data_IF_117288615353
#
_entry.id   IF_117288615353
#
_cell.length_a   1.000
_cell.length_b   1.000
_cell.length_c   1.000
_cell.angle_alpha   90.00
_cell.angle_beta   90.00
_cell.angle_gamma   90.00
#
_symmetry.space_group_name_H-M   'P 1'
#
loop_
_entity.id
_entity.type
_entity.pdbx_description
1 polymer ?
#
# COMPACT_ATOMS: atom_id res chain seq x y z
N UNK A 1 -18.01 -21.21 16.55
CA UNK A 1 -17.77 -20.35 14.97
C UNK A 1 -16.65 -19.70 15.34
N UNK A 2 -15.24 -19.74 15.56
CA UNK A 2 -13.75 -19.23 15.59
C UNK A 2 -13.95 -18.62 14.27
N UNK A 3 -13.82 -17.17 14.18
CA UNK A 3 -13.66 -16.46 13.11
C UNK A 3 -11.96 -16.42 12.50
N UNK A 4 -11.57 -17.07 12.60
CA UNK A 4 -9.77 -17.07 12.34
C UNK A 4 -9.89 -16.24 11.94
N UNK A 5 -9.42 -15.05 12.49
CA UNK A 5 -8.76 -14.34 11.48
C UNK A 5 -7.20 -14.74 11.64
N UNK A 6 -6.41 -14.12 9.58
CA UNK A 6 -5.42 -14.54 9.25
C UNK A 6 -4.22 -13.97 9.70
N UNK A 7 -3.77 -15.36 10.33
CA UNK A 7 -2.59 -14.47 10.81
C UNK A 7 -1.67 -13.94 9.95
N UNK A 8 -1.32 -12.58 10.86
CA UNK A 8 -0.67 -11.70 9.91
C UNK A 8 0.78 -12.18 9.18
N UNK A 9 1.11 -13.21 9.58
CA UNK A 9 2.75 -14.02 9.44
C UNK A 9 2.03 -14.32 7.63
N UNK A 10 0.97 -15.08 7.78
CA UNK A 10 0.46 -15.27 6.13
C UNK A 10 0.50 -14.21 5.17
N UNK A 11 0.08 -12.60 5.68
CA UNK A 11 -0.02 -11.98 4.61
C UNK A 11 1.54 -12.05 3.91
N UNK A 12 2.31 -11.29 5.46
CA UNK A 12 3.66 -10.37 5.02
C UNK A 12 4.27 -11.09 4.33
N UNK A 13 4.61 -13.25 4.44
CA UNK A 13 5.41 -13.56 3.34
C UNK A 13 4.67 -13.54 2.45
N UNK A 14 2.82 -13.55 1.90
CA UNK A 14 2.77 -13.95 0.29
C UNK A 14 2.64 -12.80 0.17
N UNK A 15 2.03 -11.26 0.37
CA UNK A 15 1.95 -10.49 -0.45
C UNK A 15 3.50 -9.90 -1.01
N UNK A 16 4.83 -9.84 -0.41
CA UNK A 16 5.73 -9.30 -1.11
C UNK A 16 6.08 -10.05 -2.58
N UNK A 17 5.73 -11.31 -2.46
CA UNK A 17 6.37 -12.27 -3.33
C UNK A 17 4.87 -11.83 -4.68
N UNK A 18 4.07 -11.66 -4.11
CA UNK A 18 2.96 -11.42 -5.03
C UNK A 18 2.92 -9.89 -5.48
N UNK A 19 3.47 -8.65 -4.86
CA UNK A 19 3.94 -7.75 -5.32
C UNK A 19 4.98 -7.64 -6.15
N UNK A 20 6.19 -8.86 -6.64
CA UNK A 20 7.25 -8.64 -6.89
C UNK A 20 6.59 -9.90 -8.60
N UNK A 21 5.92 -10.58 -8.47
CA UNK A 21 5.64 -11.07 -9.64
C UNK A 21 4.19 -9.86 -10.77
N UNK A 22 3.89 -8.97 -10.11
CA UNK A 22 3.01 -7.91 -10.76
C UNK A 22 3.94 -7.02 -10.84
N UNK A 23 5.08 -6.54 -10.12
CA UNK A 23 6.11 -5.34 -10.60
C UNK A 23 4.98 -4.42 -9.79
N UNK A 24 4.45 -4.83 -8.51
CA UNK A 24 4.11 -3.20 -7.66
C UNK A 24 4.95 -3.13 -6.66
N UNK A 25 5.49 -1.65 -6.60
CA UNK A 25 6.38 -1.35 -5.50
C UNK A 25 5.80 -1.26 -4.40
N UNK A 26 6.37 -1.65 -2.90
CA UNK A 26 5.59 -1.84 -1.80
C UNK A 26 6.65 -1.46 -0.90
N UNK A 27 6.37 -1.04 0.32
CA UNK A 27 7.56 -0.62 1.50
C UNK A 27 6.83 -1.27 2.86
N UNK A 28 7.59 -1.40 3.75
CA UNK A 28 7.22 -2.03 5.21
C UNK A 28 7.12 -0.83 5.86
N UNK A 29 6.35 -0.55 7.03
CA UNK A 29 6.20 0.51 7.84
C UNK A 29 6.48 -0.03 9.27
N UNK A 30 6.96 0.38 10.29
CA UNK A 30 7.26 -0.07 11.55
C UNK A 30 6.26 -0.18 12.17
N UNK A 31 5.07 0.86 12.36
CA UNK A 31 3.89 1.28 13.17
C UNK A 31 2.96 0.45 12.65
N UNK A 32 2.13 -0.68 12.84
CA UNK A 32 0.69 -0.59 12.56
C UNK A 32 -0.19 0.25 12.44
N UNK A 33 -0.09 1.13 13.65
CA UNK A 33 -0.69 2.44 14.25
C UNK A 33 -0.62 3.26 13.13
N UNK A 34 -0.02 3.70 12.77
CA UNK A 34 0.44 5.18 11.93
C UNK A 34 -0.19 4.46 10.42
N UNK A 35 -0.01 2.80 9.98
CA UNK A 35 -1.14 2.79 8.70
C UNK A 35 -2.53 2.98 8.92
N UNK A 36 -2.94 2.36 9.86
CA UNK A 36 -4.35 2.44 10.50
C UNK A 36 -5.18 3.92 10.08
N UNK A 37 -3.99 4.86 10.73
CA UNK A 37 -4.57 6.50 10.74
C UNK A 37 -4.53 6.77 9.39
N UNK A 38 -3.15 6.37 8.70
CA UNK A 38 -2.92 6.78 7.27
C UNK A 38 -4.23 6.46 6.34
N UNK A 39 -4.38 4.95 6.73
CA UNK A 39 -6.11 4.72 5.71
C UNK A 39 -7.26 5.23 5.96
N UNK A 40 -7.35 5.91 6.86
CA UNK A 40 -8.75 6.21 8.29
C UNK A 40 -9.39 5.36 7.93
N UNK A 41 -8.68 4.23 8.88
CA UNK A 41 -9.70 2.86 9.26
C UNK A 41 -9.79 3.00 10.46
N UNK A 42 -10.52 2.75 11.25
CA UNK A 42 -10.88 2.21 12.94
C UNK A 42 -10.88 0.78 12.73
N UNK A 43 -10.05 0.23 12.22
CA UNK A 43 -9.61 -1.57 12.39
C UNK A 43 -8.73 -1.81 11.98
N UNK A 44 -7.45 -2.14 12.99
CA UNK A 44 -6.22 -2.66 12.15
C UNK A 44 -6.04 -3.43 11.20
N UNK A 45 -5.70 -2.33 10.09
CA UNK A 45 -5.01 -3.24 8.85
C UNK A 45 -3.69 -3.40 9.32
N UNK A 46 -3.22 -4.39 8.39
CA UNK A 46 -2.16 -5.19 8.04
C UNK A 46 -1.36 -4.48 6.68
N UNK A 47 -2.34 -3.96 5.88
CA UNK A 47 -1.75 -3.80 4.03
C UNK A 47 -2.82 -2.96 3.72
N UNK A 48 -2.22 -1.76 3.61
CA UNK A 48 -2.84 -0.85 2.48
C UNK A 48 -2.73 -0.69 0.91
N UNK A 49 -3.56 -0.74 0.28
CA UNK A 49 -3.25 -0.92 -1.39
C UNK A 49 -3.40 0.36 -1.98
N UNK A 50 -2.43 1.43 -2.67
CA UNK A 50 -2.78 3.08 -3.06
C UNK A 50 -3.38 2.62 -4.36
N UNK A 51 -4.60 2.96 -4.83
CA UNK A 51 -4.83 3.07 -6.06
C UNK A 51 -4.73 4.43 -6.52
N UNK A 52 -4.30 4.67 -7.82
CA UNK A 52 -4.09 5.76 -8.58
C UNK A 52 -5.56 5.89 -9.11
N UNK A 53 -6.54 4.80 -9.32
CA UNK A 53 -7.93 4.86 -10.39
C UNK A 53 -9.12 4.86 -9.27
N UNK A 54 -10.07 5.11 -8.82
CA UNK A 54 -11.20 5.01 -8.02
C UNK A 54 -11.52 4.17 -8.49
N UNK A 55 -12.13 2.71 -7.18
CA UNK A 55 -12.76 1.79 -7.35
C UNK A 55 -14.50 1.65 -7.64
N UNK A 56 -14.53 2.88 -7.68
CA UNK A 56 -16.07 2.89 -7.87
C UNK A 56 -16.43 4.33 -8.19
N UNK A 57 -16.74 5.01 -9.27
CA UNK A 57 -17.21 6.84 -9.58
C UNK A 57 -15.94 7.09 -10.31
N UNK A 58 -16.07 9.01 -10.75
CA UNK A 58 -15.09 9.48 -11.01
C UNK A 58 -14.46 10.38 -10.56
N UNK A 59 -13.42 10.21 -10.20
CA UNK A 59 -12.65 11.51 -9.58
C UNK A 59 -12.63 12.58 -10.78
N UNK A 60 -12.29 13.77 -10.10
CA UNK A 60 -12.18 14.76 -11.16
C UNK A 60 -10.76 14.94 -11.78
N UNK A 61 -10.75 14.86 -12.99
CA UNK A 61 -8.98 14.66 -13.66
C UNK A 61 -8.50 15.62 -13.49
N UNK A 62 -8.62 16.98 -12.22
CA UNK A 62 -7.87 17.44 -11.72
C UNK A 62 -7.08 16.89 -10.61
N UNK A 63 -8.07 16.42 -10.11
CA UNK A 63 -7.65 15.23 -8.27
C UNK A 63 -6.75 13.95 -8.97
N UNK A 64 -7.00 13.35 -9.72
CA UNK A 64 -6.67 12.34 -10.58
C UNK A 64 -5.23 12.79 -10.91
N UNK A 65 -4.88 14.02 -11.49
CA UNK A 65 -3.55 14.26 -12.19
C UNK A 65 -2.67 14.33 -11.00
N UNK A 66 -3.53 15.40 -9.64
CA UNK A 66 -2.85 15.05 -8.16
C UNK A 66 -2.20 13.88 -7.65
N UNK A 67 -3.07 13.23 -7.51
CA UNK A 67 -3.14 11.87 -7.08
C UNK A 67 -2.34 10.90 -7.69
N UNK A 68 -1.56 10.95 -9.59
CA UNK A 68 -0.90 10.28 -10.02
C UNK A 68 0.65 10.77 -10.01
N UNK A 69 0.88 12.32 -9.70
CA UNK A 69 1.79 13.04 -9.55
C UNK A 69 2.45 12.69 -7.92
N UNK A 70 1.87 12.58 -6.78
CA UNK A 70 2.12 12.10 -6.08
C UNK A 70 2.57 10.97 -5.56
N UNK A 71 1.54 9.99 -6.55
CA UNK A 71 2.04 8.34 -6.30
C UNK A 71 3.72 8.19 -7.08
N UNK A 72 3.45 8.77 -8.20
CA UNK A 72 5.19 8.88 -8.99
C UNK A 72 5.95 8.95 -8.47
N UNK A 73 5.87 10.20 -7.46
CA UNK A 73 6.96 10.62 -6.14
C UNK A 73 7.04 9.35 -5.27
N UNK A 74 6.64 9.29 -5.01
CA UNK A 74 6.23 8.17 -3.54
C UNK A 74 7.47 6.97 -4.19
N UNK A 75 7.07 6.60 -5.31
CA UNK A 75 7.60 5.16 -6.52
C UNK A 75 9.24 5.36 -6.24
N UNK A 76 9.36 6.66 -7.32
CA UNK A 76 10.77 7.09 -7.23
C UNK A 76 11.44 6.67 -6.13
N UNK A 77 10.88 7.25 -4.60
CA UNK A 77 11.77 7.50 -3.46
C UNK A 77 11.97 6.08 -2.86
N UNK A 78 10.90 4.92 -3.19
CA UNK A 78 10.70 4.03 -2.81
C UNK A 78 11.83 3.21 -3.36
N UNK A 79 12.21 3.44 -4.95
CA UNK A 79 13.29 2.62 -5.72
C UNK A 79 14.58 3.41 -5.32
N UNK A 80 14.61 4.38 -5.33
CA UNK A 80 15.68 5.17 -4.41
C UNK A 80 16.27 4.20 -3.13
N UNK A 81 15.39 4.62 -2.28
CA UNK A 81 15.60 4.04 -0.68
C UNK A 81 16.05 2.41 -1.01
N UNK A 82 15.44 1.58 -2.24
CA UNK A 82 15.73 0.07 -2.86
C UNK A 82 17.00 -0.25 -2.69
N UNK A 83 17.75 0.82 -3.78
CA UNK A 83 18.67 0.91 -4.39
C UNK A 83 19.58 1.47 -2.95
N UNK A 84 19.38 2.05 -2.06
CA UNK A 84 20.38 2.36 -0.71
C UNK A 84 20.42 0.95 0.00
N UNK A 85 19.19 0.10 -0.05
CA UNK A 85 19.41 -1.04 0.68
C UNK A 85 20.32 -2.25 0.25
N UNK A 86 20.41 -2.51 -1.06
CA UNK A 86 20.86 -3.10 -1.76
C UNK A 86 22.29 -2.58 -2.38
#
# INVERSE_FOLDING_TARGET
MLNHVPSIFYVITHVPILCEEADIPYVYVPSKEDLATAGATKRPTCCVLVLTKPTKGKLDPAEQEKIKADYSQVVADISELTSSLF
#
